data_IF_387551562014
#
_entry.id   IF_387551562014
#
_cell.length_a   1.000
_cell.length_b   1.000
_cell.length_c   1.000
_cell.angle_alpha   90.00
_cell.angle_beta   90.00
_cell.angle_gamma   90.00
#
_symmetry.space_group_name_H-M   'P 1'
#
loop_
_entity.id
_entity.type
_entity.pdbx_description
1 polymer ?
#
# COMPACT_ATOMS: atom_id res chain seq x y z
N UNK A 1 13.23 -33.02 -16.22
CA UNK A 1 13.36 -33.25 -14.86
C UNK A 1 14.27 -32.40 -14.29
N UNK A 2 13.70 -31.24 -13.40
CA UNK A 2 14.34 -30.85 -12.61
C UNK A 2 13.51 -29.58 -11.70
N UNK A 3 12.79 -30.44 -10.44
CA UNK A 3 12.43 -29.52 -9.57
C UNK A 3 13.17 -29.87 -8.73
N UNK A 4 13.56 -28.52 -8.53
CA UNK A 4 14.47 -27.89 -7.66
C UNK A 4 13.42 -27.42 -6.45
N UNK A 5 13.36 -28.35 -5.76
CA UNK A 5 12.40 -28.23 -3.92
C UNK A 5 13.01 -27.03 -3.74
N UNK A 6 12.67 -25.90 -3.23
CA UNK A 6 12.85 -25.09 -2.37
C UNK A 6 12.61 -25.57 -1.05
N UNK A 7 13.35 -25.86 0.07
CA UNK A 7 13.38 -26.37 1.24
C UNK A 7 12.48 -25.54 2.13
N UNK A 8 11.58 -26.62 2.52
CA UNK A 8 10.46 -26.06 3.64
C UNK A 8 11.06 -25.44 4.78
N UNK A 9 12.09 -25.38 5.88
CA UNK A 9 12.74 -25.13 6.79
C UNK A 9 12.50 -23.55 6.62
N UNK A 10 12.74 -22.50 5.65
CA UNK A 10 12.44 -21.38 5.83
C UNK A 10 10.96 -20.58 5.84
N UNK A 11 10.00 -20.91 5.03
CA UNK A 11 8.63 -20.81 5.35
C UNK A 11 8.09 -21.65 6.73
N UNK A 12 8.28 -22.33 7.42
CA UNK A 12 8.28 -22.94 8.96
C UNK A 12 8.64 -21.82 9.90
N UNK A 13 9.74 -20.86 9.48
CA UNK A 13 10.63 -20.20 10.57
C UNK A 13 9.79 -19.03 11.22
N UNK A 14 9.02 -18.06 10.06
CA UNK A 14 8.49 -16.89 9.98
C UNK A 14 7.08 -16.62 11.17
N UNK A 15 5.94 -17.77 11.13
CA UNK A 15 5.11 -18.03 12.11
C UNK A 15 5.67 -17.76 13.49
N UNK A 16 6.88 -18.20 13.84
CA UNK A 16 7.57 -18.40 15.17
C UNK A 16 8.05 -17.16 15.62
N UNK A 17 8.81 -16.35 14.91
CA UNK A 17 9.61 -15.25 14.87
C UNK A 17 8.10 -13.83 15.24
N UNK A 18 6.94 -13.94 14.34
CA UNK A 18 5.81 -13.03 14.37
C UNK A 18 5.10 -13.38 15.63
N UNK A 19 4.72 -14.97 16.33
CA UNK A 19 4.32 -14.99 17.33
C UNK A 19 4.93 -14.83 18.47
N UNK A 20 6.41 -14.93 18.79
CA UNK A 20 7.05 -14.57 19.66
C UNK A 20 6.80 -12.50 19.99
N UNK A 21 6.87 -12.27 18.84
CA UNK A 21 7.18 -10.68 18.55
C UNK A 21 5.62 -10.21 19.45
N UNK A 22 4.10 -11.01 19.08
CA UNK A 22 2.97 -10.09 18.90
C UNK A 22 2.77 -10.84 21.25
N UNK A 23 3.27 -12.04 21.21
CA UNK A 23 2.87 -12.46 22.38
C UNK A 23 3.88 -11.55 23.51
N UNK A 24 5.22 -11.29 23.18
CA UNK A 24 6.03 -9.66 23.64
C UNK A 24 5.34 -8.60 23.86
N UNK A 25 4.37 -8.18 22.63
CA UNK A 25 3.70 -6.90 23.39
C UNK A 25 2.58 -7.34 23.89
N UNK A 26 1.84 -8.16 23.84
CA UNK A 26 0.80 -8.54 24.72
C UNK A 26 0.78 -8.28 26.13
N UNK A 27 2.06 -9.46 26.21
CA UNK A 27 2.45 -9.27 27.86
C UNK A 27 3.05 -7.78 28.38
N UNK A 28 3.68 -6.83 27.62
CA UNK A 28 3.99 -5.64 27.47
C UNK A 28 3.47 -4.77 27.97
N UNK A 29 1.64 -5.25 28.16
CA UNK A 29 0.92 -4.03 29.01
C UNK A 29 0.47 -2.60 28.04
N UNK A 30 1.01 -2.32 26.87
CA UNK A 30 1.23 -1.26 25.76
C UNK A 30 -0.31 -0.67 25.40
N UNK A 31 -0.23 1.11 26.33
CA UNK A 31 -1.22 1.60 26.04
C UNK A 31 -1.05 1.70 24.33
N UNK A 32 -2.87 2.01 24.36
CA UNK A 32 -2.52 2.34 22.99
C UNK A 32 -2.98 3.26 22.04
N UNK A 33 -3.08 4.17 23.52
CA UNK A 33 -3.47 6.18 22.58
C UNK A 33 -2.09 6.27 22.44
N UNK A 34 -0.91 6.28 22.87
CA UNK A 34 0.42 7.11 22.66
C UNK A 34 0.87 6.01 21.24
N UNK A 35 0.68 5.27 21.11
CA UNK A 35 1.09 4.77 20.00
C UNK A 35 0.35 4.96 18.25
N UNK A 36 -0.84 4.89 18.67
CA UNK A 36 -2.13 5.73 17.45
C UNK A 36 -1.58 7.19 17.57
N UNK A 37 -1.40 7.98 18.88
CA UNK A 37 -0.81 8.66 18.09
C UNK A 37 0.64 9.28 17.66
N UNK A 38 1.17 8.66 17.64
CA UNK A 38 2.68 8.51 16.71
C UNK A 38 2.31 8.02 15.50
N UNK A 39 1.31 6.76 15.10
CA UNK A 39 1.10 6.62 14.29
C UNK A 39 0.62 7.29 12.99
N UNK A 40 -0.35 8.61 13.48
CA UNK A 40 -0.91 9.65 12.88
C UNK A 40 -0.07 10.54 12.93
N UNK A 41 1.05 11.39 13.89
CA UNK A 41 2.14 11.87 13.64
C UNK A 41 3.18 11.51 12.56
N UNK A 42 3.22 10.37 12.33
CA UNK A 42 4.56 9.94 10.79
C UNK A 42 3.55 10.06 9.96
N UNK A 43 2.18 9.40 9.92
CA UNK A 43 1.49 9.56 8.98
C UNK A 43 1.47 10.89 8.01
N UNK A 44 0.60 11.61 9.64
CA UNK A 44 0.55 13.16 8.68
C UNK A 44 2.06 13.90 7.91
N UNK A 45 3.40 13.61 8.91
CA UNK A 45 4.45 14.14 8.16
C UNK A 45 4.75 13.18 6.64
N UNK A 46 4.34 11.81 6.61
CA UNK A 46 4.88 10.98 5.54
C UNK A 46 3.62 12.21 4.49
N UNK A 47 2.32 12.35 4.73
CA UNK A 47 1.49 12.84 3.58
C UNK A 47 2.30 14.35 3.32
N UNK A 48 2.38 15.22 4.40
CA UNK A 48 2.88 16.41 4.17
C UNK A 48 4.10 16.46 3.57
N UNK A 49 5.37 15.44 3.26
CA UNK A 49 5.93 15.46 2.47
C UNK A 49 5.80 15.17 1.57
N UNK A 50 4.87 14.18 1.09
CA UNK A 50 4.34 13.51 -0.26
C UNK A 50 3.58 15.14 -1.20
N UNK A 51 2.47 15.90 -0.28
CA UNK A 51 2.12 17.09 -1.09
C UNK A 51 3.56 18.14 -0.71
N UNK A 52 4.27 18.58 -0.19
CA UNK A 52 5.36 19.04 -0.87
C UNK A 52 6.31 18.57 -1.68
N UNK A 53 6.32 17.41 -2.01
CA UNK A 53 7.22 16.96 -2.97
C UNK A 53 6.31 17.01 -4.60
N UNK A 54 5.07 16.59 -3.91
CA UNK A 54 4.15 17.12 -5.63
C UNK A 54 3.98 18.30 -6.08
N UNK A 55 4.18 19.57 -5.20
CA UNK A 55 3.76 20.92 -5.21
C UNK A 55 4.90 21.99 -5.53
N UNK A 56 5.94 21.51 -4.85
CA UNK A 56 6.73 22.45 -4.19
C UNK A 56 8.34 21.94 -4.90
N UNK A 57 8.50 20.65 -5.03
CA UNK A 57 9.98 20.02 -5.87
C UNK A 57 9.26 20.30 -7.25
N UNK A 58 10.21 20.67 -7.98
CA UNK A 58 9.94 20.77 -9.15
C UNK A 58 11.04 19.87 -9.88
N UNK A 59 11.01 18.33 -10.65
CA UNK A 59 11.69 17.67 -11.40
C UNK A 59 12.90 18.54 -12.37
N UNK A 60 14.24 17.97 -12.22
CA UNK A 60 15.09 18.60 -13.33
C UNK A 60 15.37 17.50 -14.14
N UNK A 61 14.98 18.60 -15.35
CA UNK A 61 14.95 18.15 -16.43
C UNK A 61 16.26 16.84 -17.36
N UNK A 62 16.86 16.76 -16.46
CA UNK A 62 18.01 16.22 -16.97
C UNK A 62 17.86 14.69 -16.68
N UNK A 63 16.80 14.31 -15.74
CA UNK A 63 16.69 12.48 -16.07
C UNK A 63 15.54 11.85 -16.70
N UNK A 64 14.76 13.27 -17.46
CA UNK A 64 13.86 12.73 -18.03
C UNK A 64 13.94 11.56 -18.88
N UNK A 65 14.47 11.16 -19.24
CA UNK A 65 14.73 10.01 -20.45
C UNK A 65 15.12 8.46 -19.25
N UNK A 66 15.17 8.62 -18.39
CA UNK A 66 15.96 7.48 -17.37
C UNK A 66 15.03 6.88 -16.60
N UNK A 67 14.96 5.68 -16.34
CA UNK A 67 13.70 4.92 -15.57
C UNK A 67 12.64 4.92 -15.71
N UNK A 68 11.94 5.10 -17.08
CA UNK A 68 10.80 5.44 -18.20
C UNK A 68 9.86 3.93 -17.50
N UNK A 69 10.15 3.26 -16.77
CA UNK A 69 9.61 1.72 -16.56
C UNK A 69 8.82 1.89 -15.45
N UNK A 70 9.37 3.01 -14.41
CA UNK A 70 8.72 3.25 -12.84
C UNK A 70 7.39 3.47 -12.83
N UNK A 71 6.68 4.34 -13.62
CA UNK A 71 5.16 4.13 -13.94
C UNK A 71 4.71 2.56 -14.50
N UNK A 72 5.38 1.96 -14.62
CA UNK A 72 4.49 0.44 -15.23
C UNK A 72 4.68 -0.51 -13.84
N UNK A 73 6.33 -0.33 -12.98
CA UNK A 73 6.19 -0.83 -12.00
C UNK A 73 5.31 -0.50 -11.03
N UNK A 74 4.83 0.60 -10.67
CA UNK A 74 4.19 1.69 -9.88
C UNK A 74 2.22 0.49 -9.80
N UNK A 75 1.88 0.30 -11.07
CA UNK A 75 0.48 -0.23 -11.71
C UNK A 75 0.86 -1.30 -11.29
N UNK A 76 2.06 -2.67 -11.62
CA UNK A 76 2.76 -3.92 -11.03
C UNK A 76 2.33 -4.22 -9.62
N UNK A 77 3.09 -3.06 -8.84
CA UNK A 77 3.13 -3.21 -7.33
C UNK A 77 1.49 -2.55 -6.95
N UNK A 78 0.88 -1.76 -7.43
CA UNK A 78 -0.60 -1.74 -6.95
C UNK A 78 -1.62 -3.12 -7.17
N UNK A 79 -1.52 -3.42 -8.29
CA UNK A 79 -2.10 -4.75 -9.26
C UNK A 79 -1.83 -6.06 -8.01
N UNK A 80 -0.22 -6.57 -8.08
CA UNK A 80 -0.38 -7.20 -6.72
C UNK A 80 -1.04 -7.17 -5.85
N UNK A 81 -1.02 -5.69 -4.95
CA UNK A 81 -1.33 -5.75 -4.03
C UNK A 81 -2.71 -5.57 -4.17
N UNK A 82 -3.57 -5.78 -4.87
CA UNK A 82 -4.98 -5.62 -4.97
C UNK A 82 -5.40 -7.31 -5.20
N UNK A 83 -4.04 -7.71 -6.17
CA UNK A 83 -5.00 -9.28 -5.97
C UNK A 83 -4.25 -10.07 -4.44
N UNK A 84 -3.62 -9.54 -3.53
CA UNK A 84 -2.86 -10.08 -2.51
C UNK A 84 -3.71 -9.73 -1.33
N UNK A 85 -4.29 -8.60 -1.56
CA UNK A 85 -5.48 -8.34 -0.47
C UNK A 85 -6.78 -9.14 -0.70
N UNK A 86 -7.32 -9.35 -1.67
CA UNK A 86 -8.11 -10.48 -2.27
C UNK A 86 -7.86 -11.70 -1.74
N UNK A 87 -6.85 -12.38 -1.81
CA UNK A 87 -6.53 -13.73 -1.41
C UNK A 87 -6.36 -13.40 0.23
N UNK A 88 -5.95 -12.39 0.59
CA UNK A 88 -6.26 -12.63 2.02
C UNK A 88 -7.10 -12.51 2.97
N UNK A 89 -8.33 -11.92 2.05
CA UNK A 89 -9.55 -11.76 2.56
C UNK A 89 -10.05 -13.33 2.06
N UNK A 90 -9.88 -14.11 1.24
CA UNK A 90 -10.32 -15.36 0.87
C UNK A 90 -9.80 -16.12 2.15
N UNK A 91 -8.69 -15.89 2.68
CA UNK A 91 -7.92 -16.81 3.24
C UNK A 91 -8.69 -16.42 4.91
N UNK A 92 -9.28 -15.42 5.24
CA UNK A 92 -9.99 -15.15 7.07
C UNK A 92 -10.95 -15.55 6.36
N UNK A 93 -11.96 -15.53 5.62
CA UNK A 93 -13.11 -15.95 5.52
C UNK A 93 -13.46 -17.66 5.47
N UNK A 94 -12.25 -18.57 4.89
CA UNK A 94 -12.28 -19.91 5.22
C UNK A 94 -11.34 -20.10 6.39
N UNK A 95 -10.76 -19.05 7.76
CA UNK A 95 -10.64 -19.45 8.91
C UNK A 95 -9.01 -19.57 9.19
N UNK A 96 -8.59 -19.12 7.70
CA UNK A 96 -7.19 -19.67 7.45
C UNK A 96 -6.06 -18.68 8.13
N UNK A 97 -6.06 -18.38 9.19
CA UNK A 97 -5.45 -17.01 9.78
C UNK A 97 -3.97 -16.98 9.54
N UNK A 98 -3.22 -17.89 9.26
CA UNK A 98 -1.73 -17.68 9.50
C UNK A 98 -1.63 -17.25 7.41
N UNK A 99 -2.20 -18.17 6.73
CA UNK A 99 -2.22 -17.47 4.96
C UNK A 99 -2.83 -16.46 5.10
N UNK A 100 -3.52 -15.47 6.02
CA UNK A 100 -4.20 -14.45 5.81
C UNK A 100 -3.24 -13.29 6.62
N UNK A 101 -2.45 -13.22 7.85
CA UNK A 101 -1.40 -12.53 8.05
C UNK A 101 -0.55 -12.36 7.13
N UNK A 102 0.25 -13.83 6.40
CA UNK A 102 1.25 -13.63 5.02
C UNK A 102 0.75 -12.76 4.11
N UNK A 103 -0.72 -13.09 3.76
CA UNK A 103 -1.18 -11.82 2.02
C UNK A 103 -1.19 -10.32 2.93
N UNK A 104 -1.24 -10.28 3.71
CA UNK A 104 -1.69 -9.32 4.71
C UNK A 104 -0.15 -8.11 4.64
N UNK A 105 1.08 -8.92 5.46
CA UNK A 105 2.52 -8.47 4.95
C UNK A 105 2.16 -8.61 3.66
N UNK A 106 2.53 -9.32 2.53
CA UNK A 106 2.71 -8.96 1.48
C UNK A 106 2.05 -7.43 0.49
N UNK A 107 0.69 -7.98 0.87
CA UNK A 107 0.00 -6.50 0.57
C UNK A 107 1.05 -5.26 0.91
N UNK A 108 1.09 -5.29 2.58
CA UNK A 108 1.73 -3.89 2.97
C UNK A 108 2.99 -3.91 2.11
N UNK A 109 3.97 -4.77 1.79
CA UNK A 109 5.35 -5.00 1.34
C UNK A 109 5.04 -4.34 -0.31
N UNK A 110 4.20 -4.68 -0.80
CA UNK A 110 3.86 -4.50 -1.95
C UNK A 110 3.67 -2.68 -2.18
N UNK A 111 2.52 -2.40 -1.04
CA UNK A 111 2.11 -0.95 -1.25
C UNK A 111 3.61 -0.16 -0.67
N UNK A 112 4.13 -0.42 0.19
CA UNK A 112 5.69 0.15 0.97
C UNK A 112 6.31 0.71 -0.35
N UNK A 113 6.49 -0.63 -1.30
CA UNK A 113 7.46 -0.41 -2.68
C UNK A 113 7.07 0.38 -3.50
N UNK A 114 5.52 0.35 -3.45
CA UNK A 114 4.62 1.30 -4.68
C UNK A 114 4.70 2.79 -3.81
N UNK A 115 5.01 2.81 -2.53
CA UNK A 115 5.31 4.43 -2.04
C UNK A 115 6.87 5.02 -2.44
N UNK A 116 7.35 4.03 -2.41
CA UNK A 116 9.17 4.52 -2.71
C UNK A 116 9.07 4.48 -4.06
N UNK A 117 9.02 3.37 -4.89
CA UNK A 117 9.36 3.84 -6.37
C UNK A 117 8.51 4.83 -6.71
N UNK A 118 7.04 5.14 -6.46
CA UNK A 118 6.27 6.79 -6.42
C UNK A 118 7.05 7.80 -6.34
N UNK A 119 7.63 7.87 -5.28
CA UNK A 119 7.98 9.30 -5.10
C UNK A 119 9.49 9.27 -5.75
N UNK A 120 10.24 8.35 -6.10
CA UNK A 120 11.42 8.05 -6.67
C UNK A 120 10.90 8.71 -8.45
N UNK A 121 9.72 7.93 -8.74
CA UNK A 121 9.12 8.37 -10.52
C UNK A 121 8.51 9.77 -10.36
N UNK A 122 8.06 10.46 -9.30
CA UNK A 122 7.55 11.72 -9.08
C UNK A 122 9.19 13.13 -9.01
N UNK A 123 9.72 12.52 -8.66
CA UNK A 123 10.92 13.38 -8.30
C UNK A 123 12.25 13.70 -9.67
N UNK A 124 11.79 12.65 -10.28
CA UNK A 124 12.76 12.30 -11.67
C UNK A 124 12.04 12.69 -12.64
N UNK A 125 10.95 12.57 -12.55
CA UNK A 125 9.72 13.01 -13.71
C UNK A 125 8.76 13.78 -13.89
N UNK A 126 8.70 14.51 -12.29
CA UNK A 126 7.46 15.01 -12.36
C UNK A 126 6.06 15.03 -12.43
N UNK A 127 5.35 16.00 -12.62
CA UNK A 127 3.79 15.25 -13.24
C UNK A 127 3.34 15.33 -14.67
N UNK A 128 3.04 13.51 -14.81
CA UNK A 128 2.76 13.79 -16.03
C UNK A 128 1.15 14.42 -16.57
N UNK A 129 1.07 15.30 -17.28
CA UNK A 129 -0.32 15.83 -17.65
C UNK A 129 -1.06 15.07 -18.83
N UNK A 130 -2.24 14.50 -17.90
CA UNK A 130 -3.37 13.86 -19.18
C UNK A 130 -3.88 14.77 -20.03
N UNK A 131 -3.28 14.42 -21.30
CA UNK A 131 -3.27 14.68 -22.34
C UNK A 131 -5.10 14.89 -23.18
N UNK A 132 -5.82 14.20 -22.41
CA UNK A 132 -6.79 14.24 -23.16
C UNK A 132 -7.95 15.26 -22.77
N UNK A 133 -9.08 15.26 -23.23
CA UNK A 133 -10.11 16.78 -22.98
C UNK A 133 -11.19 15.96 -23.04
N UNK A 134 -12.83 16.95 -22.72
CA UNK A 134 -13.67 16.63 -22.63
C UNK A 134 -14.31 15.53 -21.26
N UNK A 135 -14.94 14.59 -21.71
CA UNK A 135 -15.69 13.96 -20.62
C UNK A 135 -14.64 13.06 -19.76
N UNK A 136 -13.45 12.19 -20.59
CA UNK A 136 -12.75 11.30 -20.58
C UNK A 136 -11.75 12.06 -19.39
N UNK A 137 -11.22 13.29 -19.70
CA UNK A 137 -10.30 14.24 -18.48
C UNK A 137 -11.00 14.41 -17.43
N UNK A 138 -12.44 14.30 -17.38
CA UNK A 138 -13.68 15.07 -16.31
C UNK A 138 -13.26 13.31 -15.22
N UNK A 139 -13.62 12.21 -16.18
CA UNK A 139 -13.48 10.99 -15.81
C UNK A 139 -12.26 10.48 -14.81
N UNK A 140 -11.00 11.16 -15.67
CA UNK A 140 -9.67 10.78 -15.22
C UNK A 140 -9.10 11.40 -13.90
N UNK A 141 -9.44 12.92 -14.02
CA UNK A 141 -9.50 13.32 -12.41
C UNK A 141 -9.67 13.40 -11.68
N UNK A 142 -11.49 12.55 -11.52
CA UNK A 142 -12.22 11.85 -10.40
C UNK A 142 -11.99 11.10 -9.85
N UNK A 143 -10.73 9.82 -11.04
CA UNK A 143 -10.73 8.60 -10.60
C UNK A 143 -9.40 8.82 -9.74
N UNK A 144 -7.99 9.94 -10.42
CA UNK A 144 -7.03 10.10 -9.32
C UNK A 144 -7.31 10.86 -8.39
N UNK A 145 -8.14 11.86 -8.58
CA UNK A 145 -8.85 12.65 -7.00
C UNK A 145 -9.14 12.07 -5.80
N UNK A 146 -9.95 10.71 -6.02
CA UNK A 146 -10.15 9.66 -4.95
C UNK A 146 -9.43 9.24 -4.66
N UNK A 147 -8.43 8.28 -5.63
CA UNK A 147 -7.33 7.42 -5.70
C UNK A 147 -6.33 8.41 -4.31
N UNK A 148 -5.97 9.83 -4.94
CA UNK A 148 -5.10 10.72 -4.03
C UNK A 148 -5.82 10.47 -2.22
N UNK A 149 -7.04 11.03 -2.36
CA UNK A 149 -7.70 11.71 -1.14
C UNK A 149 -7.63 10.07 -0.32
N UNK A 150 -8.03 9.28 -1.11
CA UNK A 150 -8.43 7.67 -0.20
C UNK A 150 -7.21 7.18 0.40
N UNK A 151 -5.69 7.55 -0.45
CA UNK A 151 -4.52 6.89 -0.08
C UNK A 151 -4.02 7.34 1.13
N UNK A 152 -4.68 8.86 1.50
CA UNK A 152 -3.94 9.77 2.54
C UNK A 152 -4.49 9.10 3.41
N UNK A 153 -6.17 8.92 3.61
CA UNK A 153 -6.69 7.74 4.43
C UNK A 153 -6.33 6.77 4.51
N UNK A 154 -6.11 5.79 4.03
CA UNK A 154 -5.55 4.18 3.84
C UNK A 154 -4.39 4.11 5.13
N UNK A 155 -3.49 5.41 4.97
CA UNK A 155 -1.54 5.31 5.06
C UNK A 155 -2.29 5.25 6.75
N UNK A 156 -2.72 6.13 7.34
CA UNK A 156 -3.02 5.98 9.11
C UNK A 156 -3.49 4.66 9.09
N UNK A 157 -4.70 4.27 8.29
CA UNK A 157 -5.83 3.12 8.65
C UNK A 157 -4.99 1.81 8.82
N UNK A 158 -4.38 1.79 8.12
CA UNK A 158 -3.63 0.55 7.48
C UNK A 158 -2.68 0.38 8.33
N UNK A 159 -1.92 1.23 8.77
CA UNK A 159 -0.52 1.10 10.09
C UNK A 159 -1.06 0.74 11.24
N UNK A 160 -2.78 1.56 11.76
CA UNK A 160 -3.48 1.27 12.51
C UNK A 160 -4.17 -0.40 12.89
N UNK A 161 -4.51 -0.75 11.73
CA UNK A 161 -5.25 -1.86 11.68
C UNK A 161 -3.82 -3.17 12.10
N UNK A 162 -2.59 -2.62 11.38
CA UNK A 162 -1.59 -3.73 11.63
C UNK A 162 -0.99 -3.96 13.24
N UNK A 163 -1.33 -1.92 13.76
CA UNK A 163 -0.80 -2.22 15.35
C UNK A 163 -1.72 -3.25 16.07
N UNK A 164 -3.15 -2.98 15.99
CA UNK A 164 -4.34 -3.46 16.60
C UNK A 164 -4.02 -5.14 16.11
N UNK A 165 -3.34 -5.67 15.06
CA UNK A 165 -3.63 -7.36 15.14
C UNK A 165 -1.99 -7.61 15.67
N UNK A 166 -0.91 -6.75 15.61
CA UNK A 166 0.24 -7.64 16.33
C UNK A 166 0.33 -7.16 17.99
N UNK A 167 -0.20 -6.47 18.33
CA UNK A 167 -0.68 -6.21 19.47
C UNK A 167 -2.13 -7.35 20.23
N UNK A 168 -2.47 -8.69 19.61
CA UNK A 168 -3.52 -9.27 19.95
C UNK A 168 -5.11 -8.96 20.13
N UNK A 169 -5.29 -7.26 19.78
CA UNK A 169 -6.24 -7.02 20.25
C UNK A 169 -7.34 -7.03 18.56
N UNK A 170 -7.91 -8.37 18.33
CA UNK A 170 -8.41 -9.07 17.13
C UNK A 170 -9.64 -8.19 17.18
N UNK A 171 -10.33 -7.46 18.27
CA UNK A 171 -11.91 -7.07 18.06
C UNK A 171 -11.67 -5.89 17.44
N UNK A 172 -11.04 -5.10 18.25
CA UNK A 172 -10.78 -3.50 17.38
C UNK A 172 -9.98 -3.79 16.19
N UNK A 173 -9.30 -4.64 16.17
CA UNK A 173 -8.90 -5.28 14.19
C UNK A 173 -9.82 -5.70 13.64
N UNK A 174 -10.59 -5.97 13.90
CA UNK A 174 -11.42 -6.54 12.71
C UNK A 174 -12.71 -5.56 12.53
N UNK A 175 -12.36 -4.48 13.35
CA UNK A 175 -13.68 -3.55 13.16
C UNK A 175 -13.27 -2.35 12.07
N UNK A 176 -11.77 -2.31 12.67
CA UNK A 176 -10.92 -1.23 11.66
C UNK A 176 -10.98 -1.71 10.32
N UNK A 177 -10.45 -3.10 10.40
CA UNK A 177 -10.30 -3.87 9.29
C UNK A 177 -11.69 -3.70 8.48
N UNK A 178 -12.80 -3.60 8.49
CA UNK A 178 -14.09 -3.45 7.91
C UNK A 178 -14.33 -2.27 6.84
N UNK A 179 -13.14 -1.46 7.34
CA UNK A 179 -13.78 0.10 7.02
C UNK A 179 -11.88 0.08 5.85
N UNK A 180 -10.90 -0.49 6.70
CA UNK A 180 -9.44 0.00 5.71
C UNK A 180 -9.71 -0.87 4.84
N UNK A 181 -10.14 -1.97 4.64
CA UNK A 181 -9.82 -3.36 3.47
C UNK A 181 -10.61 -2.93 2.49
N UNK A 182 -11.85 -2.07 2.22
CA UNK A 182 -12.25 -1.82 1.00
C UNK A 182 -11.59 -0.78 0.49
N UNK A 183 -11.14 0.62 1.46
CA UNK A 183 -10.47 1.80 1.01
C UNK A 183 -8.94 1.44 0.31
N UNK A 184 -8.36 0.60 0.87
CA UNK A 184 -7.18 -0.15 0.65
C UNK A 184 -7.34 -0.89 -1.11
N UNK A 185 -7.91 -1.80 -0.90
CA UNK A 185 -8.39 -2.26 -2.04
C UNK A 185 -8.94 -1.45 -3.49
N UNK A 186 -9.85 -0.46 -2.64
CA UNK A 186 -10.05 0.90 -3.92
C UNK A 186 -8.84 1.37 -4.30
N UNK A 187 -7.79 1.44 -3.51
CA UNK A 187 -6.42 2.30 -3.75
C UNK A 187 -5.74 1.69 -4.79
N UNK A 188 -5.64 0.51 -4.37
CA UNK A 188 -4.39 -0.47 -5.01
C UNK A 188 -4.92 -0.68 -6.82
N UNK A 189 -6.67 -0.78 -6.52
CA UNK A 189 -7.05 -1.35 -8.38
C UNK A 189 -7.18 0.59 -8.58
N UNK A 190 -7.30 1.44 -8.11
CA UNK A 190 -7.68 2.96 -9.01
C UNK A 190 -6.11 3.38 -8.93
N UNK A 191 -5.20 2.61 -8.49
CA UNK A 191 -3.39 2.87 -9.14
C UNK A 191 -3.43 2.39 -10.36
N UNK A 192 -3.97 1.16 -10.73
CA UNK A 192 -3.47 0.89 -12.00
C UNK A 192 -4.16 1.59 -12.87
N UNK A 193 -5.71 1.72 -12.75
CA UNK A 193 -6.83 2.49 -14.09
C UNK A 193 -5.84 3.42 -13.99
N UNK A 194 -5.73 4.50 -13.12
CA UNK A 194 -5.40 5.88 -13.45
C UNK A 194 -3.57 5.47 -14.23
N UNK A 195 -2.65 4.40 -14.31
CA UNK A 195 -1.59 4.35 -15.43
C UNK A 195 -2.56 3.92 -16.54
N UNK A 196 -3.52 3.09 -16.52
CA UNK A 196 -3.76 2.58 -17.49
C UNK A 196 -4.26 3.63 -18.55
N UNK A 197 -5.21 4.77 -17.78
CA UNK A 197 -5.62 6.04 -18.97
C UNK A 197 -4.81 6.86 -19.02
N UNK A 198 -3.40 7.13 -18.48
CA UNK A 198 -1.95 7.58 -18.82
C UNK A 198 -1.70 6.70 -19.91
N UNK A 199 -1.59 5.93 -19.78
CA UNK A 199 -0.73 4.70 -21.31
C UNK A 199 -1.45 4.92 -22.66
N UNK A 200 -2.89 4.63 -22.35
CA UNK A 200 -3.91 4.84 -23.69
C UNK A 200 -3.81 6.35 -24.55
N UNK A 201 -3.58 7.65 -23.65
CA UNK A 201 -3.71 8.83 -23.77
C UNK A 201 -2.90 9.59 -24.29
N UNK A 202 -1.89 9.37 -23.35
CA UNK A 202 -0.50 9.94 -23.19
C UNK A 202 0.70 9.35 -23.83
N UNK A 203 0.75 8.33 -24.23
CA UNK A 203 1.68 7.27 -24.88
C UNK A 203 1.18 6.38 -25.83
#
# INVERSE_FOLDING_TARGET
MFAGAISAPVLRAWPFVFCDLIVGMEQAGINPRPVVGAIIVVSGLAISFLLWLLYVHHASADFAGRWMFLPALNALLNGLCAITLCVGFYFIKNHNIVAHRTSMLLAFVFSSAFLVSYIVNHALHGDTIFPGHGPMRTLYLSILGSHVILSMVALPMVLTTFFFSLTGRFAIHRRIARITFPIWLYVSITGVVVFLFLRAYAY
#
